data_IF_407943116601
#
_entry.id   IF_407943116601
#
_cell.length_a   1.000
_cell.length_b   1.000
_cell.length_c   1.000
_cell.angle_alpha   90.00
_cell.angle_beta   90.00
_cell.angle_gamma   90.00
#
_symmetry.space_group_name_H-M   'P 1'
#
loop_
_entity.id
_entity.type
_entity.pdbx_description
1 polymer ?
#
# COMPACT_ATOMS: atom_id res chain seq x y z
N UNK A 1 -7.01 -4.13 1.38
CA UNK A 1 -6.69 -3.96 2.21
C UNK A 1 -4.62 -3.46 1.98
N UNK A 2 -4.25 -2.01 2.38
CA UNK A 2 -3.18 -2.16 2.41
C UNK A 2 -2.57 -1.84 3.65
N UNK A 3 -1.49 -2.90 4.75
CA UNK A 3 -1.10 -2.49 5.66
C UNK A 3 0.30 -2.18 5.71
N UNK A 4 0.75 -1.08 6.24
CA UNK A 4 2.34 -0.94 5.96
C UNK A 4 3.43 -1.83 6.79
N UNK A 5 4.46 -1.94 6.53
CA UNK A 5 5.38 -2.46 7.70
C UNK A 5 6.75 -2.22 7.29
N UNK A 6 7.59 -1.79 8.48
CA UNK A 6 9.12 -1.16 8.22
C UNK A 6 9.12 0.05 9.47
N UNK A 7 9.81 0.93 9.01
CA UNK A 7 10.14 2.36 10.38
C UNK A 7 8.92 3.48 9.69
N UNK A 8 8.43 3.46 8.82
CA UNK A 8 7.44 4.40 8.30
C UNK A 8 5.90 3.65 8.86
N UNK A 9 5.51 1.99 9.22
CA UNK A 9 4.42 2.21 9.23
C UNK A 9 3.60 2.09 10.63
N UNK A 10 2.53 2.23 10.35
CA UNK A 10 1.71 2.76 12.51
C UNK A 10 2.05 1.56 13.14
N UNK A 11 2.32 0.13 12.67
CA UNK A 11 2.48 -0.69 13.83
C UNK A 11 4.26 -0.87 13.70
N UNK A 12 4.39 -0.88 15.15
CA UNK A 12 6.30 -0.88 15.60
C UNK A 12 6.80 -2.17 15.08
N UNK A 13 5.89 -3.39 14.73
CA UNK A 13 6.41 -4.61 14.17
C UNK A 13 5.65 -5.53 12.95
N UNK A 14 6.66 -5.95 12.45
CA UNK A 14 6.13 -6.76 11.66
C UNK A 14 4.83 -7.44 11.89
N UNK A 15 5.01 -8.34 13.44
CA UNK A 15 4.32 -9.40 13.76
C UNK A 15 2.81 -8.41 14.13
N UNK A 16 3.05 -7.29 14.67
CA UNK A 16 1.52 -6.71 14.76
C UNK A 16 1.40 -5.47 13.66
N UNK A 17 1.54 -5.65 12.33
CA UNK A 17 1.34 -5.42 11.09
C UNK A 17 0.12 -6.16 10.47
N UNK A 18 0.92 -8.08 10.51
CA UNK A 18 0.43 -8.95 10.40
C UNK A 18 -0.90 -9.07 11.10
N UNK A 19 -0.87 -8.94 12.51
CA UNK A 19 -2.02 -9.71 13.36
C UNK A 19 -3.10 -8.22 13.26
N UNK A 20 -2.87 -7.09 12.67
CA UNK A 20 -3.65 -6.23 11.93
C UNK A 20 -4.65 -6.63 10.94
N UNK A 21 -3.48 -6.69 9.46
CA UNK A 21 -4.05 -7.54 8.72
C UNK A 21 -5.10 -8.62 9.14
N UNK A 22 -4.87 -9.52 9.98
CA UNK A 22 -6.00 -10.85 9.55
C UNK A 22 -6.95 -9.89 10.24
N UNK A 23 -7.08 -9.49 11.43
CA UNK A 23 -8.16 -9.22 12.28
C UNK A 23 -8.93 -8.06 11.32
N UNK A 24 -8.68 -7.06 10.51
CA UNK A 24 -9.55 -6.55 9.42
C UNK A 24 -9.96 -7.41 8.31
N UNK A 25 -9.10 -8.14 7.81
CA UNK A 25 -9.92 -9.43 7.17
C UNK A 25 -10.63 -9.66 7.68
N UNK A 26 -10.37 -10.62 8.82
CA UNK A 26 -11.44 -11.53 9.50
C UNK A 26 -13.14 -10.48 9.71
N UNK A 27 -12.87 -9.15 10.49
CA UNK A 27 -14.36 -8.82 10.37
C UNK A 27 -14.51 -7.94 8.92
N UNK A 28 -14.24 -8.03 8.27
CA UNK A 28 -14.57 -7.50 7.10
C UNK A 28 -15.40 -8.64 6.40
N UNK A 29 -15.00 -9.56 6.12
CA UNK A 29 -15.29 -10.98 6.06
C UNK A 29 -16.79 -11.57 6.57
N UNK A 30 -16.47 -11.32 7.93
CA UNK A 30 -17.52 -11.35 8.72
C UNK A 30 -18.49 -10.37 8.59
N UNK A 31 -18.58 -9.22 8.41
CA UNK A 31 -19.40 -8.68 7.56
C UNK A 31 -20.23 -8.60 6.22
N UNK A 32 -19.73 -9.60 5.31
CA UNK A 32 -20.08 -9.97 4.22
C UNK A 32 -19.41 -9.00 3.42
N UNK A 33 -18.43 -8.14 3.64
CA UNK A 33 -17.59 -7.42 2.87
C UNK A 33 -16.01 -8.61 2.14
N UNK A 34 -15.98 -9.30 0.83
CA UNK A 34 -15.40 -9.70 0.46
C UNK A 34 -13.69 -8.95 0.79
N UNK A 35 -12.74 -9.19 1.56
CA UNK A 35 -11.74 -8.40 2.10
C UNK A 35 -10.27 -9.31 1.81
N UNK A 36 -9.39 -8.56 1.38
CA UNK A 36 -8.18 -9.33 1.49
C UNK A 36 -7.05 -8.16 1.79
N UNK A 37 -6.04 -8.33 2.52
CA UNK A 37 -4.73 -7.63 2.87
C UNK A 37 -3.35 -8.03 2.39
N UNK A 38 -2.50 -7.10 2.54
CA UNK A 38 -1.46 -6.82 1.60
C UNK A 38 -0.61 -6.21 2.69
N UNK A 39 0.42 -6.97 2.79
CA UNK A 39 1.85 -6.03 3.84
C UNK A 39 2.30 -5.63 3.08
N UNK A 40 3.01 -4.30 3.04
CA UNK A 40 3.89 -3.38 2.16
C UNK A 40 4.63 -2.81 2.69
N UNK A 41 5.97 -2.87 1.89
CA UNK A 41 7.17 -1.80 2.23
C UNK A 41 6.89 -0.62 2.80
N UNK A 42 7.43 0.06 3.90
CA UNK A 42 7.43 1.80 4.49
C UNK A 42 8.89 1.38 5.11
N UNK A 43 9.71 1.40 4.51
CA UNK A 43 11.36 1.52 4.83
C UNK A 43 11.76 2.87 4.50
N UNK A 44 11.12 2.92 3.50
CA UNK A 44 11.63 4.34 2.74
C UNK A 44 10.34 4.57 2.09
N UNK A 45 10.28 5.95 1.23
CA UNK A 45 9.62 6.42 0.51
C UNK A 45 8.84 5.87 -0.63
N UNK A 46 7.51 5.17 -1.26
CA UNK A 46 7.52 4.51 -2.17
C UNK A 46 7.34 5.09 -3.29
N UNK A 47 6.96 6.57 -3.53
CA UNK A 47 6.73 7.11 -4.81
C UNK A 47 9.00 7.37 -4.70
N UNK A 48 8.51 8.41 -5.61
CA UNK A 48 10.37 8.84 -6.40
C UNK A 48 9.46 10.81 -5.78
N UNK A 49 8.54 10.57 -5.49
CA UNK A 49 8.50 12.27 -4.34
C UNK A 49 7.74 11.96 -3.26
N UNK A 50 7.45 13.08 -2.18
CA UNK A 50 6.84 13.33 -1.21
C UNK A 50 6.62 14.94 -0.82
N UNK A 51 5.26 14.95 -0.50
CA UNK A 51 4.58 16.06 -0.78
C UNK A 51 3.38 16.66 -1.64
N UNK A 52 2.47 17.14 -1.31
CA UNK A 52 0.96 17.76 -2.00
C UNK A 52 1.04 17.55 -3.41
N UNK A 53 1.87 18.55 -3.78
CA UNK A 53 1.48 19.06 -5.50
C UNK A 53 2.25 17.91 -6.73
N UNK A 54 3.55 17.82 -5.96
CA UNK A 54 4.37 16.87 -6.57
C UNK A 54 4.28 15.74 -6.49
N UNK A 55 3.36 14.78 -5.48
CA UNK A 55 2.98 13.37 -5.94
C UNK A 55 1.83 13.31 -6.84
N UNK A 56 1.40 14.10 -6.71
CA UNK A 56 0.15 14.83 -7.80
C UNK A 56 0.16 14.73 -9.08
N UNK A 57 1.96 15.06 -9.17
CA UNK A 57 2.69 15.42 -10.52
C UNK A 57 3.17 13.90 -11.14
N UNK A 58 3.27 13.29 -10.05
CA UNK A 58 4.02 12.32 -10.08
C UNK A 58 2.91 11.06 -10.58
N UNK A 59 1.40 11.26 -9.92
CA UNK A 59 0.50 10.34 -10.45
C UNK A 59 0.16 10.56 -12.01
N UNK A 60 0.09 11.49 -12.56
CA UNK A 60 -0.46 11.89 -13.98
C UNK A 60 0.67 11.43 -15.13
N UNK A 61 2.08 11.37 -14.35
CA UNK A 61 3.08 10.67 -15.34
C UNK A 61 2.73 9.23 -15.09
N UNK A 62 2.53 8.90 -14.12
CA UNK A 62 2.72 7.49 -13.83
C UNK A 62 1.70 6.86 -14.67
N UNK A 63 0.23 7.29 -15.26
CA UNK A 63 -1.16 7.13 -15.49
C UNK A 63 -0.79 7.20 -16.88
N UNK A 64 0.02 8.19 -16.94
CA UNK A 64 0.84 8.70 -18.81
C UNK A 64 1.64 7.77 -19.61
N UNK A 65 2.62 7.31 -18.39
CA UNK A 65 3.63 6.49 -18.74
C UNK A 65 4.46 6.98 -19.23
N UNK A 66 5.08 8.60 -18.77
CA UNK A 66 6.23 8.94 -18.94
C UNK A 66 6.76 8.50 -18.03
N UNK A 67 6.63 8.28 -16.83
CA UNK A 67 7.61 7.72 -15.72
C UNK A 67 6.45 6.61 -14.89
N UNK A 68 7.47 6.15 -14.23
CA UNK A 68 7.20 5.03 -13.21
C UNK A 68 8.34 4.37 -12.71
N UNK A 69 7.79 5.13 -11.50
CA UNK A 69 8.68 4.35 -10.34
C UNK A 69 8.32 2.56 -10.17
N UNK A 70 9.61 2.02 -10.23
CA UNK A 70 9.28 0.52 -10.27
C UNK A 70 8.58 0.13 -8.82
N UNK A 71 8.98 0.72 -7.77
CA UNK A 71 8.16 0.06 -6.03
C UNK A 71 7.18 0.55 -6.40
N UNK A 72 6.47 1.90 -6.24
CA UNK A 72 5.29 2.21 -7.03
C UNK A 72 4.54 1.18 -7.64
N UNK A 73 4.95 1.56 -8.61
CA UNK A 73 4.37 0.48 -9.65
C UNK A 73 4.09 -1.61 -9.30
N UNK A 74 4.93 -2.01 -8.82
CA UNK A 74 4.74 -3.37 -8.27
C UNK A 74 3.26 -3.41 -6.95
N UNK A 75 3.66 -2.04 -6.23
CA UNK A 75 2.62 -2.21 -5.26
C UNK A 75 1.46 -1.93 -5.31
N UNK A 76 1.48 -1.10 -6.47
CA UNK A 76 -0.08 -0.21 -7.31
C UNK A 76 -0.41 -1.43 -8.01
N UNK A 77 0.20 -2.26 -8.85
CA UNK A 77 -0.43 -3.41 -9.26
C UNK A 77 -0.77 -4.82 -8.51
N UNK A 78 -0.18 -4.94 -7.40
CA UNK A 78 -0.12 -5.99 -6.51
C UNK A 78 -2.00 -5.66 -6.07
N UNK A 79 -2.04 -4.29 -5.64
CA UNK A 79 -3.76 -3.89 -5.21
C UNK A 79 -4.34 -4.16 -6.19
N UNK A 80 -4.03 -3.76 -7.24
CA UNK A 80 -5.13 -3.53 -8.57
C UNK A 80 -5.79 -5.13 -8.75
N UNK A 81 -4.78 -6.25 -8.37
CA UNK A 81 -5.05 -7.65 -9.16
C UNK A 81 -5.94 -8.49 -7.40
N UNK A 82 -5.46 -8.41 -6.27
CA UNK A 82 -6.06 -9.11 -5.39
C UNK A 82 -7.39 -8.07 -4.48
N UNK A 83 -8.35 -7.89 -5.76
CA UNK A 83 -9.78 -7.21 -5.34
C UNK A 83 -11.32 -8.77 -5.06
#
# INVERSE_FOLDING_TARGET
MDVKVGSGAFMPTYELSAALAEAIVGVANGAGVRTTALLTDMNQVLASSAGNAVEVREAVQFLTGEYRNPRLFDVTMALCVKC
#
